data_IF_281262656686
#
_entry.id   IF_281262656686
#
_cell.length_a   1.000
_cell.length_b   1.000
_cell.length_c   1.000
_cell.angle_alpha   90.00
_cell.angle_beta   90.00
_cell.angle_gamma   90.00
#
_symmetry.space_group_name_H-M   'P 1'
#
loop_
_entity.id
_entity.type
_entity.pdbx_description
1 polymer ?
#
# COMPACT_ATOMS: atom_id res chain seq x y z
N UNK A 1 11.91 -46.19 43.83
CA UNK A 1 13.60 -45.55 43.17
C UNK A 1 12.84 -45.46 42.08
N UNK A 2 12.74 -43.92 41.52
CA UNK A 2 12.73 -43.55 39.96
C UNK A 2 13.71 -42.45 39.79
N UNK A 3 14.42 -42.42 39.38
CA UNK A 3 15.45 -41.49 38.56
C UNK A 3 15.24 -39.77 38.09
N UNK A 4 15.08 -39.34 38.22
CA UNK A 4 15.29 -37.78 37.21
C UNK A 4 16.81 -37.79 36.60
N UNK A 5 15.87 -37.47 35.12
CA UNK A 5 16.69 -37.35 33.98
C UNK A 5 16.93 -36.10 34.19
N UNK A 6 17.87 -35.34 34.23
CA UNK A 6 18.33 -33.39 33.87
C UNK A 6 18.66 -33.66 32.33
N UNK A 7 18.57 -32.91 31.63
CA UNK A 7 19.25 -32.79 30.27
C UNK A 7 19.71 -30.85 30.78
N UNK A 8 20.84 -30.55 30.59
CA UNK A 8 21.15 -29.42 30.59
C UNK A 8 21.78 -28.97 29.24
N UNK A 9 21.19 -28.16 28.37
CA UNK A 9 21.81 -27.76 27.23
C UNK A 9 22.58 -26.21 27.14
N UNK A 10 23.73 -27.03 26.93
CA UNK A 10 25.03 -25.96 27.00
C UNK A 10 24.84 -25.08 25.52
N UNK A 11 24.68 -23.77 26.13
CA UNK A 11 24.57 -22.69 24.89
C UNK A 11 26.33 -22.46 24.26
N UNK A 12 26.07 -22.29 23.17
CA UNK A 12 27.42 -21.88 22.10
C UNK A 12 27.38 -20.37 21.71
N UNK A 13 27.99 -20.05 22.58
CA UNK A 13 28.27 -18.48 21.85
C UNK A 13 29.09 -17.96 20.95
N UNK A 14 28.53 -17.64 19.27
CA UNK A 14 29.49 -17.42 18.44
C UNK A 14 29.77 -15.97 18.36
N UNK A 15 31.15 -15.61 19.13
CA UNK A 15 31.47 -14.20 18.56
C UNK A 15 31.98 -13.63 17.02
N UNK A 16 31.49 -13.19 16.58
CA UNK A 16 31.36 -12.59 15.12
C UNK A 16 32.11 -11.16 15.26
N UNK A 17 33.69 -11.37 15.81
CA UNK A 17 34.48 -9.92 16.00
C UNK A 17 34.65 -9.21 14.38
N UNK A 18 34.05 -8.45 13.63
CA UNK A 18 34.29 -7.67 12.52
C UNK A 18 35.39 -6.49 12.84
N UNK A 19 36.25 -6.88 12.51
CA UNK A 19 37.75 -5.54 12.37
C UNK A 19 37.29 -4.75 11.01
N UNK A 20 36.66 -3.48 11.39
CA UNK A 20 36.92 -2.38 10.52
C UNK A 20 38.38 -1.84 9.79
N UNK A 21 39.10 -1.99 8.70
CA UNK A 21 40.37 -1.19 8.41
C UNK A 21 39.71 -0.10 7.92
N UNK A 22 40.51 0.81 8.38
CA UNK A 22 40.17 2.35 8.20
C UNK A 22 41.55 2.85 6.53
N UNK A 23 40.71 2.91 5.47
CA UNK A 23 41.48 3.51 4.69
C UNK A 23 42.04 4.78 4.93
N UNK A 24 43.24 5.23 4.63
CA UNK A 24 43.54 6.75 5.08
C UNK A 24 43.39 6.90 3.44
N UNK A 25 43.03 7.76 2.95
CA UNK A 25 42.79 8.60 1.91
C UNK A 25 43.77 9.87 2.02
N UNK A 26 44.67 10.40 1.05
CA UNK A 26 45.69 11.31 0.69
C UNK A 26 44.96 12.30 0.25
N UNK A 27 44.48 13.82 0.73
CA UNK A 27 44.50 14.31 -0.08
C UNK A 27 45.49 15.16 -0.64
N UNK A 28 45.47 14.98 -1.91
CA UNK A 28 45.81 16.19 -3.00
C UNK A 28 45.48 17.26 -2.97
N UNK A 29 46.14 18.41 -2.59
CA UNK A 29 45.80 19.85 -2.68
C UNK A 29 45.99 20.06 -4.38
N UNK A 30 45.34 20.72 -4.81
CA UNK A 30 45.45 21.38 -5.86
C UNK A 30 44.62 22.65 -6.23
N UNK A 31 45.60 23.60 -6.32
CA UNK A 31 45.19 25.11 -6.24
C UNK A 31 44.19 25.72 -7.11
N UNK A 32 42.97 26.35 -5.87
CA UNK A 32 41.61 26.59 -6.79
C UNK A 32 41.94 28.05 -7.27
N UNK A 33 41.44 28.18 -8.21
CA UNK A 33 41.45 29.91 -8.68
C UNK A 33 40.27 29.99 -9.61
N UNK A 34 41.07 29.42 -11.00
CA UNK A 34 40.72 29.26 -12.93
C UNK A 34 39.71 28.53 -13.10
N UNK A 35 39.07 27.33 -12.42
CA UNK A 35 38.46 26.63 -12.94
C UNK A 35 37.01 26.47 -12.46
N UNK A 36 36.77 27.76 -11.54
CA UNK A 36 35.65 27.52 -10.76
C UNK A 36 34.50 28.71 -11.68
N UNK A 37 35.00 29.34 -12.77
CA UNK A 37 34.54 30.27 -13.66
C UNK A 37 33.07 29.76 -14.74
N UNK A 38 34.33 28.61 -15.54
CA UNK A 38 33.77 27.92 -16.43
C UNK A 38 33.27 26.45 -16.29
N UNK A 39 33.01 25.96 -15.08
CA UNK A 39 32.13 24.89 -14.50
C UNK A 39 30.83 25.63 -14.44
N UNK A 40 30.50 26.60 -13.69
CA UNK A 40 29.41 27.29 -13.64
C UNK A 40 28.70 28.13 -15.14
N UNK A 41 29.16 28.12 -15.89
CA UNK A 41 28.29 27.93 -17.02
C UNK A 41 28.03 27.23 -17.93
N UNK A 42 28.35 26.01 -17.72
CA UNK A 42 28.33 24.80 -18.38
C UNK A 42 27.06 24.30 -17.59
N UNK A 43 27.11 24.64 -15.94
CA UNK A 43 25.66 24.01 -15.47
C UNK A 43 24.91 24.37 -15.48
N UNK A 44 24.66 25.67 -15.84
CA UNK A 44 23.11 26.68 -16.52
C UNK A 44 22.62 26.31 -17.59
N UNK A 45 23.94 25.78 -18.32
CA UNK A 45 22.92 25.18 -20.23
C UNK A 45 22.62 23.77 -20.06
N UNK A 46 22.42 23.05 -19.50
CA UNK A 46 22.23 21.45 -19.38
C UNK A 46 21.25 20.68 -18.46
N UNK A 47 20.58 21.81 -17.80
CA UNK A 47 19.05 21.68 -17.30
C UNK A 47 18.45 21.03 -18.51
N UNK A 48 18.19 19.12 -18.41
CA UNK A 48 17.06 18.54 -19.33
C UNK A 48 15.78 19.07 -18.77
N UNK A 49 15.13 19.66 -19.38
CA UNK A 49 13.79 20.19 -19.02
C UNK A 49 13.10 18.86 -18.56
N UNK A 50 13.30 18.61 -17.16
CA UNK A 50 12.79 17.41 -17.17
C UNK A 50 10.95 17.42 -16.66
N UNK A 51 10.26 17.20 -18.18
CA UNK A 51 9.06 16.99 -18.15
C UNK A 51 8.68 15.66 -17.53
N UNK A 52 7.94 16.43 -15.66
CA UNK A 52 7.44 15.50 -15.25
C UNK A 52 6.23 15.13 -15.71
N UNK A 53 5.89 13.85 -16.33
CA UNK A 53 4.34 13.50 -16.67
C UNK A 53 3.91 12.80 -15.98
N UNK A 54 2.58 13.37 -15.19
CA UNK A 54 1.83 12.74 -13.81
C UNK A 54 1.27 11.25 -15.21
N UNK A 55 1.11 10.21 -13.95
CA UNK A 55 0.92 8.73 -14.54
C UNK A 55 -0.85 8.75 -13.84
N UNK A 56 -1.49 8.80 -15.00
CA UNK A 56 -3.20 8.76 -14.76
C UNK A 56 -3.98 6.65 -15.10
N UNK A 57 -4.06 6.49 -13.77
CA UNK A 57 -4.81 5.09 -14.03
C UNK A 57 -7.01 5.71 -14.00
N UNK A 58 -7.31 4.82 -13.99
CA UNK A 58 -8.52 4.77 -14.16
C UNK A 58 -9.27 4.04 -13.48
N UNK A 59 -10.48 3.97 -12.36
CA UNK A 59 -11.30 3.42 -11.25
C UNK A 59 -12.77 3.30 -11.66
N UNK A 60 -12.79 2.58 -12.31
CA UNK A 60 -14.48 2.10 -12.25
C UNK A 60 -15.41 0.99 -11.66
N UNK A 61 -16.93 1.76 -10.72
CA UNK A 61 -17.38 1.32 -10.24
C UNK A 61 -18.15 0.49 -10.73
N UNK A 62 -18.58 -1.14 -10.12
CA UNK A 62 -19.55 -1.41 -10.80
C UNK A 62 -21.06 -1.05 -10.38
N UNK A 63 -21.77 -0.65 -10.55
CA UNK A 63 -23.37 -0.77 -9.87
C UNK A 63 -23.72 -2.00 -9.81
N UNK A 64 -24.42 -2.37 -8.09
CA UNK A 64 -25.04 -3.76 -7.96
C UNK A 64 -26.22 -3.92 -9.50
N UNK A 65 -26.57 -5.01 -9.48
CA UNK A 65 -27.27 -5.08 -10.58
C UNK A 65 -28.75 -4.98 -10.29
N UNK A 66 -29.30 -4.21 -10.61
CA UNK A 66 -30.94 -3.93 -10.11
C UNK A 66 -31.59 -4.93 -9.22
N UNK A 67 -32.71 -4.93 -8.60
CA UNK A 67 -33.89 -5.96 -7.81
C UNK A 67 -34.36 -6.57 -8.99
N UNK A 68 -34.89 -7.27 -8.89
CA UNK A 68 -35.67 -8.24 -10.00
C UNK A 68 -37.28 -7.63 -10.38
N UNK A 69 -37.39 -6.60 -9.52
CA UNK A 69 -39.06 -5.90 -9.83
C UNK A 69 -38.87 -4.25 -9.96
N UNK A 70 -37.57 -4.05 -9.99
CA UNK A 70 -37.86 -2.47 -10.87
C UNK A 70 -37.80 -2.71 -12.39
N UNK A 71 -38.45 -2.86 -13.09
CA UNK A 71 -38.56 -2.59 -14.62
C UNK A 71 -37.96 -0.99 -15.06
N UNK A 72 -36.76 -0.88 -14.44
CA UNK A 72 -36.55 0.29 -15.00
C UNK A 72 -35.33 -0.08 -15.96
N UNK A 73 -35.67 0.47 -17.11
CA UNK A 73 -34.71 0.66 -18.29
C UNK A 73 -33.49 1.74 -18.16
N UNK A 74 -33.03 2.13 -16.72
CA UNK A 74 -31.84 2.82 -16.18
C UNK A 74 -30.72 1.71 -16.97
N UNK A 75 -30.32 1.97 -17.95
CA UNK A 75 -28.57 1.45 -18.94
C UNK A 75 -27.53 1.70 -17.19
N UNK A 76 -27.30 0.88 -16.44
CA UNK A 76 -26.32 1.55 -15.34
C UNK A 76 -24.24 1.75 -16.02
N UNK A 77 -24.70 2.96 -16.24
CA UNK A 77 -23.79 3.36 -17.05
C UNK A 77 -22.65 3.64 -16.08
N UNK A 78 -21.51 2.77 -16.86
CA UNK A 78 -20.31 2.25 -15.68
C UNK A 78 -19.70 3.65 -15.69
N UNK A 79 -19.70 4.07 -14.28
CA UNK A 79 -18.72 5.39 -14.07
C UNK A 79 -17.69 5.26 -13.87
N UNK A 80 -16.86 6.26 -14.35
CA UNK A 80 -15.16 6.01 -14.88
C UNK A 80 -14.45 7.55 -13.85
N UNK A 81 -13.50 6.64 -13.69
CA UNK A 81 -12.80 8.14 -12.94
C UNK A 81 -11.38 8.14 -12.95
N UNK A 82 -10.91 9.42 -12.64
CA UNK A 82 -9.66 9.30 -12.76
C UNK A 82 -8.87 8.97 -11.74
N UNK A 83 -7.33 8.75 -11.29
CA UNK A 83 -6.44 8.26 -10.24
C UNK A 83 -5.17 8.34 -10.65
N UNK A 84 -4.73 8.27 -9.81
CA UNK A 84 -3.11 8.45 -10.25
C UNK A 84 -2.63 7.56 -8.85
N UNK A 85 -1.86 6.63 -9.30
CA UNK A 85 -0.93 5.46 -8.81
C UNK A 85 0.52 5.97 -7.88
N UNK A 86 0.66 5.45 -6.77
CA UNK A 86 2.11 5.79 -6.37
C UNK A 86 3.11 5.12 -6.99
N UNK A 87 4.37 6.29 -6.56
CA UNK A 87 5.25 5.67 -6.88
C UNK A 87 6.25 4.63 -5.97
N UNK A 88 5.37 3.96 -5.29
CA UNK A 88 5.95 3.54 -4.05
C UNK A 88 4.79 1.98 -4.30
N UNK A 89 5.16 0.88 -3.27
CA UNK A 89 4.79 -0.27 -3.08
C UNK A 89 4.73 -1.22 -3.67
N UNK A 90 3.81 -2.10 -4.22
CA UNK A 90 3.69 -2.79 -5.54
C UNK A 90 2.96 -1.96 -6.67
N UNK A 91 3.58 -2.27 -7.89
CA UNK A 91 3.26 -1.22 -9.25
C UNK A 91 2.84 -2.21 -9.80
N UNK A 92 1.73 -1.01 -10.59
CA UNK A 92 0.19 -1.75 -11.36
C UNK A 92 1.11 -2.05 -12.77
N UNK A 93 0.75 -3.21 -12.93
CA UNK A 93 1.18 -3.93 -14.38
C UNK A 93 0.90 -2.90 -15.42
N UNK A 94 0.85 -2.31 -16.39
CA UNK A 94 0.74 -1.91 -17.54
C UNK A 94 0.16 -2.94 -18.70
N UNK A 95 -1.14 -2.64 -18.88
CA UNK A 95 -2.32 -3.26 -19.90
C UNK A 95 -3.01 -3.95 -19.08
N UNK A 96 -2.67 -4.42 -17.63
CA UNK A 96 -3.63 -4.99 -16.93
C UNK A 96 -5.06 -4.10 -16.10
N UNK A 97 -5.65 -5.30 -15.96
CA UNK A 97 -6.90 -4.92 -15.00
C UNK A 97 -7.05 -5.72 -14.10
N UNK A 98 -7.64 -4.86 -12.58
CA UNK A 98 -7.75 -5.67 -11.64
C UNK A 98 -8.68 -5.24 -10.87
N UNK A 99 -9.39 -6.06 -10.22
CA UNK A 99 -10.87 -5.94 -9.39
C UNK A 99 -10.60 -6.22 -7.83
N UNK A 100 -11.16 -5.51 -7.50
CA UNK A 100 -11.72 -5.22 -6.08
C UNK A 100 -12.67 -4.97 -5.46
N UNK A 101 -13.43 -5.74 -4.14
CA UNK A 101 -14.32 -4.86 -3.04
C UNK A 101 -13.47 -3.96 -2.40
N UNK A 102 -14.28 -2.81 -2.54
CA UNK A 102 -14.02 -1.25 -1.96
C UNK A 102 -14.66 -1.41 -0.06
N UNK A 103 -13.18 -1.69 0.35
CA UNK A 103 -14.39 -1.39 2.32
C UNK A 103 -13.67 0.13 2.58
N UNK A 104 -14.12 0.33 3.88
CA UNK A 104 -13.93 1.57 4.75
C UNK A 104 -14.07 0.95 6.27
N UNK A 105 -12.31 1.40 6.66
CA UNK A 105 -12.53 0.99 8.06
C UNK A 105 -13.50 1.96 9.03
N UNK A 106 -14.65 1.79 9.78
CA UNK A 106 -15.53 3.11 10.22
C UNK A 106 -14.56 3.56 11.71
N UNK A 107 -13.73 3.00 11.95
CA UNK A 107 -12.86 3.13 13.23
C UNK A 107 -11.15 3.82 12.82
N UNK A 108 -11.00 3.82 11.54
CA UNK A 108 -9.94 4.46 11.13
C UNK A 108 -10.00 4.67 9.55
N UNK A 109 -10.68 5.89 9.46
CA UNK A 109 -10.78 6.41 8.08
C UNK A 109 -9.77 7.25 7.39
N UNK A 110 -8.66 7.46 7.98
CA UNK A 110 -7.33 7.94 7.49
C UNK A 110 -6.25 6.60 7.55
N UNK A 111 -6.71 5.36 8.25
CA UNK A 111 -5.54 4.52 8.20
C UNK A 111 -4.04 4.67 9.00
N UNK A 112 -4.50 5.27 10.20
CA UNK A 112 -3.40 5.69 11.16
C UNK A 112 -2.93 5.04 11.81
N UNK A 113 -3.97 3.82 12.35
CA UNK A 113 -3.95 3.37 13.65
C UNK A 113 -3.12 2.13 13.91
N UNK A 114 -2.48 1.61 12.45
CA UNK A 114 -1.90 0.04 12.56
C UNK A 114 -0.33 0.40 12.48
N UNK A 115 0.40 1.86 12.34
CA UNK A 115 1.17 2.08 11.92
C UNK A 115 2.03 2.14 13.78
N UNK A 116 0.94 3.01 14.51
CA UNK A 116 1.66 3.20 15.82
C UNK A 116 1.45 1.23 16.40
N UNK A 117 0.75 1.01 16.46
CA UNK A 117 0.99 -0.53 16.94
C UNK A 117 2.14 -0.69 17.03
N UNK A 118 3.20 -1.23 15.98
CA UNK A 118 4.13 -1.90 15.58
C UNK A 118 5.32 -1.19 16.41
N UNK A 119 5.15 0.02 16.80
CA UNK A 119 6.30 1.03 17.14
C UNK A 119 6.48 0.74 18.63
N UNK A 120 5.19 0.43 19.39
CA UNK A 120 5.05 0.32 20.66
C UNK A 120 5.54 -0.96 21.04
N UNK A 121 5.46 -1.96 20.68
CA UNK A 121 5.87 -3.11 20.66
C UNK A 121 6.71 -3.74 21.39
N UNK A 122 8.05 -3.16 22.01
CA UNK A 122 8.79 -2.92 22.76
C UNK A 122 8.85 -2.29 24.41
N UNK A 123 7.64 -1.85 24.05
CA UNK A 123 7.52 -1.66 25.76
C UNK A 123 5.81 -1.65 26.20
N UNK A 124 6.12 -2.48 27.42
CA UNK A 124 5.45 -2.94 28.24
C UNK A 124 4.06 -3.25 27.49
N UNK A 125 3.68 -4.95 28.44
CA UNK A 125 2.20 -5.16 28.87
C UNK A 125 2.05 -6.47 27.65
N UNK A 126 2.12 -7.98 27.74
CA UNK A 126 2.00 -9.17 26.98
C UNK A 126 0.16 -9.17 27.37
N UNK A 127 -0.43 -8.80 28.28
CA UNK A 127 -1.70 -8.96 28.91
C UNK A 127 -3.15 -8.75 28.22
N UNK A 128 -2.63 -7.40 27.14
CA UNK A 128 -3.75 -6.62 26.38
C UNK A 128 -4.20 -7.29 24.93
N UNK A 129 -2.73 -7.68 24.52
CA UNK A 129 -2.58 -8.03 22.77
C UNK A 129 -3.52 -8.71 22.23
N UNK A 130 -4.13 -9.49 22.74
CA UNK A 130 -5.55 -10.57 22.24
C UNK A 130 -6.74 -9.89 22.24
N UNK A 131 -6.75 -9.05 23.02
CA UNK A 131 -8.61 -8.43 22.73
C UNK A 131 -8.33 -7.16 21.38
N UNK A 132 -6.77 -6.77 20.92
CA UNK A 132 -6.77 -6.16 20.15
C UNK A 132 -7.11 -6.34 18.90
N UNK A 133 -6.69 -7.66 18.61
CA UNK A 133 -6.60 -8.48 17.47
C UNK A 133 -7.84 -9.11 16.31
N UNK A 134 -8.75 -9.63 17.86
CA UNK A 134 -10.88 -10.08 17.57
C UNK A 134 -11.15 -8.56 17.09
N UNK A 135 -10.96 -7.34 17.68
CA UNK A 135 -11.64 -6.25 17.38
C UNK A 135 -11.33 -5.66 15.76
N UNK A 136 -10.31 -6.02 15.21
CA UNK A 136 -9.44 -5.78 14.28
C UNK A 136 -10.07 -6.87 12.60
N UNK A 137 -10.36 -8.14 13.05
CA UNK A 137 -11.16 -9.07 12.04
C UNK A 137 -12.27 -8.46 12.46
N UNK A 138 -13.74 -7.69 12.78
CA UNK A 138 -14.58 -7.70 12.32
C UNK A 138 -15.05 -6.71 11.92
N UNK A 139 -13.91 -5.69 11.58
CA UNK A 139 -14.30 -4.58 10.82
C UNK A 139 -13.79 -4.58 9.30
N UNK A 140 -12.99 -6.03 8.74
CA UNK A 140 -12.84 -6.62 7.13
C UNK A 140 -13.64 -7.50 7.12
N UNK A 141 -14.93 -7.98 6.11
CA UNK A 141 -15.28 -8.38 5.60
C UNK A 141 -14.71 -9.04 4.31
N UNK A 142 -14.14 -10.07 4.78
CA UNK A 142 -13.89 -11.17 3.31
C UNK A 142 -14.78 -11.22 2.21
N UNK A 143 -14.00 -10.94 1.33
CA UNK A 143 -15.32 -11.51 -0.13
C UNK A 143 -14.94 -12.97 -0.37
N UNK A 144 -16.02 -14.09 -0.69
CA UNK A 144 -16.14 -15.57 -0.85
C UNK A 144 -15.50 -16.14 -1.99
N UNK A 145 -15.83 -14.69 -3.00
CA UNK A 145 -15.34 -14.89 -4.64
C UNK A 145 -13.67 -14.69 -4.61
N UNK A 146 -13.23 -15.03 -3.52
CA UNK A 146 -11.65 -14.87 -4.00
C UNK A 146 -11.48 -13.24 -4.55
N UNK A 147 -12.29 -12.42 -5.18
CA UNK A 147 -11.78 -11.05 -5.23
C UNK A 147 -10.87 -10.41 -4.11
N UNK A 148 -9.79 -9.55 -4.00
CA UNK A 148 -9.34 -9.14 -3.19
C UNK A 148 -10.09 -7.70 -2.42
N UNK A 149 -9.47 -7.07 -1.62
CA UNK A 149 -10.61 -5.92 -1.02
C UNK A 149 -9.27 -4.89 -1.22
N UNK A 150 -9.85 -3.71 -1.66
CA UNK A 150 -9.04 -2.48 -1.67
C UNK A 150 -9.82 -1.80 -0.45
N UNK A 151 -9.29 -0.98 0.56
CA UNK A 151 -8.86 0.05 1.18
C UNK A 151 -9.58 1.43 1.13
N UNK A 152 -10.39 1.52 1.36
CA UNK A 152 -10.84 3.46 1.16
C UNK A 152 -10.24 3.94 2.13
N UNK A 153 -9.34 4.93 1.96
CA UNK A 153 -8.75 6.09 3.46
C UNK A 153 -8.89 7.43 2.61
N UNK A 154 -8.86 8.66 3.66
CA UNK A 154 -8.79 9.67 3.76
C UNK A 154 -7.67 9.98 3.84
N UNK A 155 -7.28 11.10 2.73
CA UNK A 155 -5.86 11.94 3.01
C UNK A 155 -5.77 12.72 4.51
N UNK A 156 -4.31 12.62 4.41
CA UNK A 156 -4.14 13.84 6.05
C UNK A 156 -4.42 12.90 7.30
N UNK A 157 -3.55 13.18 8.34
CA UNK A 157 -3.26 12.33 9.57
C UNK A 157 -2.20 11.76 9.66
N UNK A 158 -1.68 11.10 8.37
CA UNK A 158 -0.70 10.69 8.54
C UNK A 158 0.05 10.39 6.87
N UNK A 159 1.55 10.07 6.79
CA UNK A 159 2.01 10.11 5.21
C UNK A 159 1.21 8.80 4.67
N UNK A 160 1.39 8.66 3.09
CA UNK A 160 0.51 7.76 1.97
C UNK A 160 1.82 6.43 2.97
N UNK A 161 2.53 6.55 2.60
CA UNK A 161 3.80 5.23 3.90
C UNK A 161 2.91 4.43 4.59
N UNK A 162 2.78 5.59 5.87
CA UNK A 162 2.08 4.65 7.01
C UNK A 162 0.46 4.41 6.61
N UNK A 163 0.06 5.15 6.05
CA UNK A 163 -1.13 4.08 5.45
C UNK A 163 -1.08 2.53 4.36
N UNK A 164 -0.13 2.63 3.32
CA UNK A 164 0.35 1.55 3.33
C UNK A 164 0.69 0.26 4.46
N UNK A 165 1.31 0.74 4.94
CA UNK A 165 1.75 0.14 6.68
C UNK A 165 0.52 -0.43 7.48
N UNK A 166 -0.17 0.22 7.51
CA UNK A 166 -1.69 0.21 8.31
C UNK A 166 -2.21 -0.56 7.68
N UNK A 167 -2.71 -0.91 6.25
CA UNK A 167 -3.24 -1.67 5.45
C UNK A 167 -3.22 -2.74 5.68
N UNK A 168 -1.55 -3.06 5.80
CA UNK A 168 -1.19 -4.36 5.77
C UNK A 168 -0.94 -4.89 6.78
N UNK A 169 -1.23 -4.42 8.26
CA UNK A 169 -1.75 -4.36 9.53
C UNK A 169 -3.24 -5.69 9.38
N UNK A 170 -3.78 -5.29 8.71
CA UNK A 170 -4.95 -6.00 8.11
C UNK A 170 -4.88 -7.37 7.67
N UNK A 171 -4.20 -7.45 7.05
CA UNK A 171 -4.18 -9.11 6.40
C UNK A 171 -4.19 -9.68 7.74
N UNK A 172 -5.40 -11.19 8.12
CA UNK A 172 -5.36 -11.87 9.18
C UNK A 172 -4.30 -12.55 9.39
N UNK A 173 -3.02 -13.00 10.53
CA UNK A 173 -1.90 -13.67 10.67
C UNK A 173 -1.94 -15.05 9.55
N UNK A 174 -1.75 -14.97 8.75
CA UNK A 174 -1.35 -16.51 7.80
C UNK A 174 -2.39 -17.58 7.87
N UNK A 175 -3.83 -17.56 7.66
CA UNK A 175 -5.00 -18.82 7.49
C UNK A 175 -3.84 -19.74 6.32
N UNK A 176 -3.30 -20.57 7.02
CA UNK A 176 -3.23 -21.79 5.80
C UNK A 176 -4.51 -22.24 5.69
N UNK A 177 -4.74 -21.85 4.54
CA UNK A 177 -6.18 -22.31 3.69
C UNK A 177 -5.66 -23.94 3.97
N UNK A 178 -6.49 -24.37 4.81
CA UNK A 178 -6.11 -25.59 4.87
C UNK A 178 -6.39 -27.09 3.60
N UNK A 179 -5.34 -27.47 3.17
CA UNK A 179 -5.77 -28.59 2.43
C UNK A 179 -4.73 -28.17 0.76
N UNK A 180 -3.73 -27.19 0.97
CA UNK A 180 -3.07 -27.07 -0.32
C UNK A 180 -0.68 -27.35 -0.09
N UNK A 181 -0.29 -28.11 -0.40
CA UNK A 181 1.09 -28.73 -0.17
C UNK A 181 1.95 -27.55 -0.44
N UNK A 182 2.51 -28.21 0.76
CA UNK A 182 4.15 -27.56 0.05
C UNK A 182 4.44 -26.34 -0.50
N UNK A 183 4.36 -25.60 -0.33
CA UNK A 183 4.47 -24.06 -0.61
C UNK A 183 5.83 -23.37 -0.19
N UNK A 184 7.00 -23.75 -1.12
CA UNK A 184 8.06 -22.69 -1.10
C UNK A 184 8.28 -21.60 -1.37
N UNK A 185 8.05 -20.90 -0.09
CA UNK A 185 8.72 -19.20 -0.16
C UNK A 185 8.83 -18.69 -0.82
N UNK A 186 9.03 -18.88 -2.63
CA UNK A 186 9.81 -17.47 -3.05
C UNK A 186 8.98 -17.06 -4.31
N UNK A 187 7.80 -17.54 -4.65
CA UNK A 187 7.46 -16.69 -6.08
C UNK A 187 5.63 -16.83 -5.76
N UNK A 188 4.93 -16.58 -5.01
CA UNK A 188 3.71 -16.43 -5.28
C UNK A 188 3.02 -15.40 -3.57
N UNK A 189 2.77 -14.62 -3.96
CA UNK A 189 3.15 -13.06 -3.16
C UNK A 189 1.51 -12.92 -3.79
N UNK A 190 1.04 -13.79 -4.49
CA UNK A 190 -0.97 -13.64 -4.62
C UNK A 190 -1.89 -14.02 -3.87
N UNK A 191 -1.67 -14.24 -2.45
CA UNK A 191 -2.63 -14.80 -1.34
C UNK A 191 -2.95 -13.44 -0.53
N UNK A 192 -2.94 -12.28 -0.79
CA UNK A 192 -2.90 -11.01 0.62
C UNK A 192 -4.44 -10.44 0.05
N UNK A 193 -5.16 -10.55 1.18
CA UNK A 193 -6.86 -10.04 1.27
C UNK A 193 -6.43 -8.49 0.90
N UNK A 194 -5.98 -7.97 1.45
CA UNK A 194 -5.36 -6.17 1.27
C UNK A 194 -4.79 -6.24 0.04
N UNK A 195 -4.94 -5.81 -1.19
CA UNK A 195 -4.18 -5.49 -2.30
C UNK A 195 -3.79 -4.17 -2.46
N UNK A 196 -5.14 -3.26 -2.37
CA UNK A 196 -5.41 -2.08 -2.81
C UNK A 196 -5.30 -0.86 -1.51
N UNK A 197 -4.82 -0.19 -1.35
CA UNK A 197 -5.29 1.08 -0.89
C UNK A 197 -5.44 2.40 -1.78
N UNK A 198 -6.72 3.05 -1.73
CA UNK A 198 -7.37 3.80 -2.37
C UNK A 198 -7.80 5.14 -1.60
N UNK A 199 -6.27 6.28 -1.39
CA UNK A 199 -6.48 7.74 -0.70
C UNK A 199 -7.40 8.41 -1.79
N UNK A 200 -8.26 8.97 -1.54
CA UNK A 200 -8.99 10.18 -1.75
C UNK A 200 -8.69 11.51 -0.81
N UNK A 201 -8.73 12.63 -1.56
CA UNK A 201 -8.14 13.94 -1.32
C UNK A 201 -9.26 14.41 0.11
N UNK A 202 -8.69 15.29 0.89
CA UNK A 202 -9.52 16.10 1.88
C UNK A 202 -9.88 17.53 1.44
N UNK A 203 -9.56 18.15 0.06
CA UNK A 203 -9.98 19.01 -0.47
C UNK A 203 -10.44 18.75 -2.08
N UNK A 204 -11.27 19.97 -2.78
CA UNK A 204 -10.99 19.71 -4.09
C UNK A 204 -10.04 20.48 -4.49
N UNK A 205 -9.19 19.46 -5.19
CA UNK A 205 -7.62 20.03 -6.23
C UNK A 205 -8.54 19.96 -7.68
N UNK A 206 -7.87 20.70 -8.53
CA UNK A 206 -8.25 20.14 -10.25
C UNK A 206 -7.16 19.07 -10.15
N UNK A 207 -6.13 18.54 -9.23
CA UNK A 207 -4.83 18.21 -10.19
C UNK A 207 -4.96 17.44 -9.06
N UNK A 208 -4.53 15.50 -9.49
CA UNK A 208 -4.41 14.60 -8.42
C UNK A 208 -2.71 15.33 -7.86
N UNK A 209 -2.69 14.26 -6.39
CA UNK A 209 -1.39 14.25 -5.91
C UNK A 209 -0.43 13.75 -6.14
N UNK A 210 0.67 13.39 -6.67
CA UNK A 210 1.07 12.12 -6.56
C UNK A 210 2.27 11.79 -4.96
N UNK A 211 1.79 10.46 -5.07
CA UNK A 211 2.17 10.24 -3.60
C UNK A 211 3.43 9.77 -3.94
N UNK A 212 4.59 9.88 -2.36
CA UNK A 212 5.51 9.28 -2.37
C UNK A 212 5.74 9.13 -1.23
N UNK A 213 7.00 7.68 -0.80
CA UNK A 213 7.48 7.83 0.71
C UNK A 213 8.42 8.17 1.05
N UNK A 214 7.75 9.16 2.14
CA UNK A 214 8.32 10.60 2.80
C UNK A 214 9.64 9.96 3.55
N UNK A 215 9.46 9.08 3.68
CA UNK A 215 10.18 8.19 5.46
C UNK A 215 11.82 7.25 5.16
N UNK A 216 11.59 6.87 3.54
CA UNK A 216 12.79 5.94 3.01
C UNK A 216 14.21 6.57 2.55
N UNK A 217 14.44 8.14 3.51
CA UNK A 217 16.03 8.71 2.71
C UNK A 217 17.40 7.21 2.17
N UNK A 218 17.07 5.92 2.97
CA UNK A 218 17.73 4.60 2.37
C UNK A 218 17.30 4.30 1.39
N UNK A 219 15.99 4.35 0.95
CA UNK A 219 15.96 3.76 -0.48
C UNK A 219 15.38 2.07 0.30
N UNK A 220 14.46 1.76 1.04
CA UNK A 220 14.30 0.69 1.29
C UNK A 220 12.40 1.02 1.49
N UNK A 221 11.66 1.26 0.85
CA UNK A 221 10.83 1.27 0.68
C UNK A 221 10.35 -0.23 0.48
N UNK A 222 11.20 -1.24 0.55
CA UNK A 222 11.19 -2.83 0.60
C UNK A 222 10.33 -3.00 1.91
N UNK A 223 9.15 -3.67 1.58
CA UNK A 223 8.20 -4.30 2.54
C UNK A 223 6.82 -3.76 2.67
N UNK A 224 6.49 -2.56 1.82
CA UNK A 224 5.34 -2.10 1.44
C UNK A 224 4.87 -3.09 0.11
N UNK A 225 4.10 -3.78 0.03
CA UNK A 225 3.37 -4.86 -0.94
C UNK A 225 2.00 -4.59 -1.28
N UNK A 226 1.60 -3.28 -0.58
CA UNK A 226 0.30 -3.28 -1.50
C UNK A 226 0.59 -1.93 -2.24
N UNK A 227 -1.09 -2.11 -3.52
CA UNK A 227 -0.85 -1.22 -4.68
C UNK A 227 -1.62 0.18 -3.85
N UNK A 228 -0.83 1.18 -4.10
CA UNK A 228 -1.66 2.84 -3.55
C UNK A 228 -2.08 3.38 -4.54
N UNK A 229 -3.61 3.94 -4.70
CA UNK A 229 -3.56 5.07 -5.97
C UNK A 229 -4.48 5.96 -5.45
N UNK A 230 -4.64 6.97 -5.51
CA UNK A 230 -4.75 8.46 -5.43
C UNK A 230 -6.22 8.93 -6.31
N UNK A 231 -7.25 9.47 -5.45
CA UNK A 231 -8.48 9.49 -6.09
C UNK A 231 -8.85 11.17 -5.99
N UNK A 232 -9.49 11.63 -6.31
CA UNK A 232 -9.52 13.54 -6.03
C UNK A 232 -10.99 13.21 -4.85
N UNK A 233 -11.52 14.30 -4.20
CA UNK A 233 -12.41 14.68 -3.60
C UNK A 233 -13.67 14.01 -4.05
N UNK A 234 -14.33 14.18 -5.13
CA UNK A 234 -15.50 13.87 -5.48
C UNK A 234 -15.46 12.44 -5.70
N UNK A 235 -14.30 11.74 -6.00
CA UNK A 235 -14.51 10.45 -6.60
C UNK A 235 -14.77 9.62 -5.41
N UNK A 236 -13.70 10.20 -4.36
CA UNK A 236 -13.92 9.41 -2.86
C UNK A 236 -15.22 9.33 -1.89
N UNK A 237 -16.10 10.78 -2.18
CA UNK A 237 -16.79 10.85 -1.55
C UNK A 237 -18.83 9.69 -2.48
N UNK A 238 -17.87 9.95 -3.82
CA UNK A 238 -18.48 8.72 -4.35
C UNK A 238 -18.43 7.22 -3.91
N UNK A 239 -17.37 7.19 -4.10
CA UNK A 239 -16.92 5.81 -2.93
C UNK A 239 -17.62 5.65 -1.76
N UNK A 240 -17.54 6.80 -0.86
CA UNK A 240 -18.26 6.71 0.18
C UNK A 240 -19.37 6.46 0.07
N UNK A 241 -20.41 7.05 -0.97
CA UNK A 241 -21.89 6.79 -0.71
C UNK A 241 -22.27 5.26 -1.40
N UNK A 242 -21.17 5.45 -2.49
CA UNK A 242 -21.23 3.33 -2.76
C UNK A 242 -21.67 2.59 -1.63
N UNK A 243 -20.08 2.98 -0.67
CA UNK A 243 -20.53 1.75 0.36
C UNK A 243 -20.88 1.93 1.24
N UNK A 244 -22.02 3.51 1.60
CA UNK A 244 -22.90 3.74 2.56
C UNK A 244 -24.29 3.01 2.31
N UNK A 245 -24.24 3.18 0.87
CA UNK A 245 -25.47 3.03 0.22
C UNK A 245 -25.99 1.64 -0.14
N UNK A 246 -24.68 0.88 -0.03
CA UNK A 246 -25.19 -0.66 -0.49
C UNK A 246 -26.15 -1.43 0.30
N UNK A 247 -26.77 -2.57 -0.15
CA UNK A 247 -27.58 -3.24 -0.11
C UNK A 247 -27.03 -4.50 1.06
N UNK A 248 -27.78 -4.84 2.10
CA UNK A 248 -27.01 -6.22 2.85
C UNK A 248 -26.09 -7.38 2.23
N UNK A 249 -26.69 -7.86 0.94
CA UNK A 249 -26.09 -8.55 0.24
C UNK A 249 -24.67 -8.40 -0.35
N UNK A 250 -24.73 -7.23 -0.79
CA UNK A 250 -23.17 -6.12 -1.30
C UNK A 250 -22.52 -6.21 -0.24
N UNK A 251 -23.01 -5.68 1.04
CA UNK A 251 -22.20 -5.95 2.09
C UNK A 251 -21.47 -7.10 2.76
N UNK A 252 -22.27 -8.18 3.03
CA UNK A 252 -22.45 -9.09 3.03
C UNK A 252 -20.79 -9.86 2.09
N UNK A 253 -20.76 -9.41 0.76
CA UNK A 253 -20.05 -10.17 -0.24
C UNK A 253 -18.90 -9.26 -0.05
N UNK A 254 -18.37 -8.39 0.90
CA UNK A 254 -17.23 -7.51 1.31
C UNK A 254 -17.06 -6.27 0.40
N UNK A 255 -18.08 -5.77 0.26
CA UNK A 255 -18.48 -4.40 -0.27
C UNK A 255 -18.78 -4.09 -2.13
N UNK A 256 -18.87 -3.22 -2.30
CA UNK A 256 -18.79 -2.56 -3.70
C UNK A 256 -17.66 -3.40 -4.82
N UNK A 257 -17.65 -3.78 -5.55
CA UNK A 257 -17.00 -4.41 -6.93
C UNK A 257 -16.60 -2.77 -7.49
N UNK A 258 -15.47 -2.92 -7.80
CA UNK A 258 -14.35 -2.20 -8.68
C UNK A 258 -13.50 -2.88 -9.47
N UNK A 259 -13.34 -1.80 -10.87
CA UNK A 259 -12.14 -2.49 -12.10
C UNK A 259 -10.86 -1.24 -11.77
N UNK A 260 -10.09 -1.78 -11.40
CA UNK A 260 -9.05 -1.00 -11.47
C UNK A 260 -8.19 -1.02 -13.13
N UNK A 261 -8.69 -0.49 -14.15
CA UNK A 261 -7.67 -0.42 -15.01
C UNK A 261 -6.45 0.22 -15.44
N UNK A 262 -5.66 -0.03 -15.27
CA UNK A 262 -3.98 -0.14 -16.04
C UNK A 262 -4.31 -0.19 -17.45
N UNK A 263 -4.68 0.06 -18.63
CA UNK A 263 -4.89 0.52 -19.73
C UNK A 263 -4.54 1.88 -20.06
N UNK A 264 -3.63 1.91 -20.99
CA UNK A 264 -3.01 3.70 -21.66
C UNK A 264 -4.05 4.71 -22.07
N UNK A 265 -3.96 6.13 -21.83
CA UNK A 265 -1.82 6.25 -21.68
C UNK A 265 -1.39 6.46 -20.14
N UNK A 266 -0.38 5.40 -19.96
CA UNK A 266 0.36 5.11 -19.17
C UNK A 266 1.79 5.44 -19.94
N UNK A 267 2.40 6.77 -19.63
CA UNK A 267 3.72 7.25 -19.85
C UNK A 267 4.12 6.41 -18.76
N UNK A 268 4.42 4.85 -18.72
CA UNK A 268 5.79 4.42 -18.22
C UNK A 268 6.98 5.52 -18.39
N UNK A 269 7.40 6.25 -17.06
CA UNK A 269 8.73 6.78 -17.79
C UNK A 269 9.34 4.96 -18.01
N UNK A 270 9.80 5.48 -18.97
CA UNK A 270 10.93 4.46 -19.73
C UNK A 270 12.46 4.06 -18.89
N UNK A 271 12.50 3.65 -18.24
CA UNK A 271 13.52 2.79 -17.52
C UNK A 271 14.57 3.31 -18.51
N UNK A 272 15.07 4.14 -18.29
CA UNK A 272 16.58 4.29 -19.46
C UNK A 272 17.52 4.78 -18.77
#
# INVERSE_FOLDING_TARGET
>A
MQKNSQYKMSRIRIGIERRRKRKRIFAHHIPNSSIFILVLMYSLLLLPSFIITTVHATISIHAPPPLPNEESSSSTTMKKYESQPALFGELLLPGSTYSAHVQMISNDVYLCNGAAANNNKNKKSKNNQQQQQQQQEEDIILPKDGIPIALLAKRGKCSFEAKAKSAMSYEPPFFPLRGRTNYTSTENNWNRIVQFVIVYDDYAHSTLVPMSSSDSDDGDSGGIFVRMIFVSLDTGLDLVKAIQTQNNTTKKSGGPSLTIDAKPPYYSPSLY
#
